data_IF_553738142847
#
_entry.id   IF_553738142847
#
_cell.length_a   1.000
_cell.length_b   1.000
_cell.length_c   1.000
_cell.angle_alpha   90.00
_cell.angle_beta   90.00
_cell.angle_gamma   90.00
#
_symmetry.space_group_name_H-M   'P 1'
#
loop_
_entity.id
_entity.type
_entity.pdbx_description
1 polymer ?
#
# COMPACT_ATOMS: atom_id res chain seq x y z
N UNK A 1 -7.42 2.61 8.54
CA UNK A 1 -6.48 2.60 7.32
C UNK A 1 -6.42 4.21 7.48
N UNK A 2 -5.38 4.34 6.93
CA UNK A 2 -5.02 5.73 5.66
C UNK A 2 -5.13 6.00 4.17
N UNK A 3 -6.53 6.64 3.96
CA UNK A 3 -6.75 6.52 2.42
C UNK A 3 -5.70 7.26 1.99
N UNK A 4 -5.12 8.35 1.95
CA UNK A 4 -4.71 8.86 1.59
C UNK A 4 -3.65 10.06 2.39
N UNK A 5 -3.49 11.32 2.50
CA UNK A 5 -3.09 12.72 3.42
C UNK A 5 -3.87 12.32 4.38
N UNK A 6 -3.13 12.67 5.75
CA UNK A 6 -4.08 13.28 6.81
C UNK A 6 -4.80 14.76 6.46
N UNK A 7 -5.78 14.72 7.03
CA UNK A 7 -6.22 16.31 6.91
C UNK A 7 -5.68 17.34 7.32
N UNK A 8 -5.93 18.79 7.33
CA UNK A 8 -5.03 19.85 7.83
C UNK A 8 -5.42 19.97 9.51
N UNK A 9 -4.28 19.78 9.92
CA UNK A 9 -4.20 19.73 11.48
C UNK A 9 -4.41 18.28 12.26
N UNK A 10 -4.42 16.95 11.22
CA UNK A 10 -4.57 15.73 12.05
C UNK A 10 -3.24 15.52 12.12
N UNK A 11 -3.23 14.55 13.41
CA UNK A 11 -2.01 13.82 13.96
C UNK A 11 -2.93 12.74 13.79
N UNK A 12 -2.56 12.20 12.81
CA UNK A 12 -3.37 10.28 12.61
C UNK A 12 -2.83 9.61 13.09
N UNK A 13 -1.73 9.25 13.31
CA UNK A 13 -0.78 8.35 14.49
C UNK A 13 -1.23 8.95 15.85
N UNK A 14 -1.47 9.97 16.54
CA UNK A 14 -1.90 10.21 17.73
C UNK A 14 -3.65 9.47 17.89
N UNK A 15 -4.42 10.27 16.87
CA UNK A 15 -5.59 9.54 16.90
C UNK A 15 -5.65 8.06 17.10
N UNK A 16 -4.82 7.19 15.98
CA UNK A 16 -4.96 5.82 16.40
C UNK A 16 -4.48 5.12 17.83
N UNK A 17 -3.38 6.36 18.06
CA UNK A 17 -2.83 5.82 19.39
C UNK A 17 -4.12 5.55 20.78
N UNK A 18 -4.58 7.10 20.39
CA UNK A 18 -5.71 7.87 21.76
C UNK A 18 -6.87 6.25 21.52
N UNK A 19 -6.79 5.11 20.61
CA UNK A 19 -7.78 4.54 20.47
C UNK A 19 -7.96 3.44 21.19
N UNK A 20 -9.48 2.94 22.68
CA UNK A 20 -9.27 2.66 23.88
C UNK A 20 -8.75 0.76 23.37
N UNK A 21 -8.70 0.14 22.14
CA UNK A 21 -8.40 -0.75 21.78
C UNK A 21 -7.78 -0.41 20.21
N UNK A 22 -6.16 -0.68 20.17
CA UNK A 22 -5.41 -0.41 19.41
C UNK A 22 -5.40 -1.09 18.15
N UNK A 23 -5.25 -0.86 16.56
CA UNK A 23 -4.94 -1.91 15.86
C UNK A 23 -3.66 -2.71 16.04
N UNK A 24 -3.67 -3.80 15.24
CA UNK A 24 -2.50 -4.56 15.35
C UNK A 24 -1.41 -3.82 14.04
N UNK A 25 -2.31 -3.27 13.53
CA UNK A 25 -2.00 -3.17 11.98
C UNK A 25 -2.62 -1.91 11.11
N UNK A 26 -2.20 -1.17 10.45
CA UNK A 26 -2.59 0.07 9.97
C UNK A 26 -2.06 -0.02 8.31
N UNK A 27 -2.99 -0.15 7.45
CA UNK A 27 -3.02 0.45 6.21
C UNK A 27 -2.69 1.49 5.67
N UNK A 28 -1.89 2.06 4.96
CA UNK A 28 -1.33 3.53 3.93
C UNK A 28 -0.69 3.37 2.58
N UNK A 29 -0.89 3.40 1.37
CA UNK A 29 -2.63 4.46 0.88
C UNK A 29 -3.46 3.84 -0.12
N UNK A 30 -4.62 3.83 -0.17
CA UNK A 30 -5.61 3.43 -1.16
C UNK A 30 -5.08 4.00 -2.79
N UNK A 31 -4.21 2.94 -3.43
CA UNK A 31 -4.17 3.65 -5.12
C UNK A 31 -3.71 4.78 -5.17
N UNK A 32 -2.27 5.27 -4.08
CA UNK A 32 -1.60 6.65 -4.42
C UNK A 32 -1.45 7.32 -5.98
N UNK A 33 -1.21 6.17 -6.56
CA UNK A 33 -0.53 6.14 -8.22
C UNK A 33 -2.03 6.42 -8.88
N UNK A 34 -3.51 6.88 -8.48
CA UNK A 34 -4.69 6.76 -8.72
C UNK A 34 -5.33 8.10 -8.90
N UNK A 35 -6.21 9.03 -9.74
CA UNK A 35 -6.74 9.97 -9.27
C UNK A 35 -8.15 9.71 -7.96
N UNK A 36 -8.52 10.50 -7.48
CA UNK A 36 -9.47 10.82 -6.39
C UNK A 36 -10.43 9.98 -7.53
N UNK A 37 -11.06 10.96 -8.47
CA UNK A 37 -12.41 10.58 -9.16
C UNK A 37 -12.27 8.85 -9.94
N UNK A 38 -11.60 8.32 -9.82
CA UNK A 38 -11.87 6.32 -10.19
C UNK A 38 -11.35 6.20 -8.54
N UNK A 39 -12.09 6.95 -7.38
CA UNK A 39 -11.34 6.09 -5.79
C UNK A 39 -10.04 5.91 -5.36
N UNK A 40 -8.99 6.52 -6.03
CA UNK A 40 -7.61 6.36 -5.97
C UNK A 40 -7.58 7.32 -4.76
N UNK A 41 -5.84 7.61 -4.37
CA UNK A 41 -5.70 8.53 -3.53
C UNK A 41 -4.83 9.73 -3.82
N UNK A 42 -4.35 9.71 -5.01
CA UNK A 42 -4.06 10.77 -5.94
C UNK A 42 -2.77 11.50 -4.75
N UNK A 43 -1.63 10.69 -4.94
CA UNK A 43 -0.55 11.18 -3.69
C UNK A 43 0.41 11.11 -4.64
N UNK A 44 1.41 11.88 -4.46
CA UNK A 44 2.79 11.50 -5.56
C UNK A 44 3.85 10.74 -4.10
N UNK A 45 4.80 10.27 -4.89
CA UNK A 45 5.56 9.08 -4.09
C UNK A 45 6.78 10.19 -3.27
N UNK A 46 6.98 11.23 -3.22
CA UNK A 46 7.27 11.82 -2.34
C UNK A 46 6.66 12.66 -1.34
N UNK A 47 5.41 12.81 -1.58
CA UNK A 47 4.66 13.50 -0.26
C UNK A 47 4.05 11.75 0.60
N UNK A 48 4.20 10.53 -0.20
CA UNK A 48 3.90 9.27 0.58
C UNK A 48 4.73 8.54 1.15
N UNK A 49 5.98 9.24 1.10
CA UNK A 49 7.67 8.76 2.07
C UNK A 49 7.49 9.59 2.83
N UNK A 50 7.34 10.68 3.21
CA UNK A 50 7.11 12.04 3.84
C UNK A 50 6.37 11.68 5.19
N UNK A 51 4.70 11.44 4.91
CA UNK A 51 3.99 11.15 6.07
C UNK A 51 4.24 9.24 6.28
N UNK A 52 4.79 8.49 5.47
CA UNK A 52 5.63 7.10 6.30
C UNK A 52 6.55 8.23 7.17
N UNK A 53 7.52 8.58 6.88
CA UNK A 53 8.48 8.71 7.70
C UNK A 53 8.33 10.12 9.27
N UNK A 54 6.80 10.08 8.75
CA UNK A 54 6.40 10.73 9.92
C UNK A 54 4.98 9.87 10.93
N UNK A 55 4.16 9.85 10.12
CA UNK A 55 3.08 9.01 11.08
C UNK A 55 3.12 7.05 10.88
N UNK A 56 3.39 6.87 9.77
CA UNK A 56 4.31 5.46 9.80
C UNK A 56 5.14 5.09 11.03
N UNK A 57 6.17 6.17 10.80
CA UNK A 57 7.29 6.28 11.90
C UNK A 57 6.47 5.97 13.45
N UNK A 58 5.88 6.87 14.06
CA UNK A 58 4.44 6.90 14.82
C UNK A 58 4.39 5.60 15.41
N UNK A 59 3.26 5.16 14.89
CA UNK A 59 2.92 3.97 14.72
C UNK A 59 4.05 3.04 14.76
N UNK A 60 4.53 2.65 13.96
CA UNK A 60 5.80 1.30 14.14
C UNK A 60 6.38 1.38 15.59
N UNK A 61 6.95 2.54 16.35
CA UNK A 61 7.50 2.64 17.13
C UNK A 61 6.93 2.54 18.59
N UNK A 62 5.14 2.72 18.29
CA UNK A 62 4.36 1.57 19.17
C UNK A 62 3.72 0.41 19.24
N UNK A 63 4.57 -0.25 17.92
CA UNK A 63 4.40 -1.75 18.02
C UNK A 63 3.44 -1.87 16.94
N UNK A 64 2.64 -1.08 16.24
CA UNK A 64 1.52 -1.12 15.34
C UNK A 64 2.24 -1.42 13.95
N UNK A 65 1.89 -2.58 13.12
CA UNK A 65 2.39 -2.86 12.07
C UNK A 65 1.70 -2.18 10.56
N UNK A 66 2.83 -2.05 9.97
CA UNK A 66 2.25 -0.74 8.95
C UNK A 66 2.61 -1.65 7.61
N UNK A 67 1.14 -1.67 7.41
CA UNK A 67 1.00 -2.07 5.91
C UNK A 67 1.16 -0.90 4.41
N UNK A 68 1.77 -1.30 3.60
CA UNK A 68 1.67 -0.53 2.33
C UNK A 68 0.72 -1.02 1.39
N UNK A 69 -1.16 -0.11 1.48
CA UNK A 69 -2.04 -0.87 1.01
C UNK A 69 -1.87 -1.30 -0.52
N UNK A 70 -1.88 -0.40 -0.74
CA UNK A 70 -0.71 -0.94 -2.82
C UNK A 70 -1.07 0.60 -3.63
N UNK A 71 -0.38 0.11 -4.75
CA UNK A 71 -0.60 0.69 -5.90
C UNK A 71 -1.62 -0.71 -7.15
N UNK A 72 -2.13 0.29 -7.68
CA UNK A 72 -2.59 -0.55 -9.21
C UNK A 72 -1.66 -1.44 -9.70
N UNK A 73 -2.19 -3.16 -10.18
CA UNK A 73 -1.30 -3.94 -10.62
C UNK A 73 -0.52 -3.43 -12.19
N UNK A 74 -0.42 -2.19 -12.73
CA UNK A 74 -0.24 -1.89 -13.97
C UNK A 74 1.15 -1.05 -13.87
N UNK A 75 1.47 -0.13 -15.04
CA UNK A 75 2.76 0.35 -15.43
C UNK A 75 3.12 1.30 -14.77
N UNK A 76 1.86 2.11 -14.00
CA UNK A 76 1.60 3.42 -13.05
C UNK A 76 2.26 3.21 -11.91
N UNK A 77 1.56 2.30 -11.31
CA UNK A 77 1.77 1.52 -10.06
C UNK A 77 3.01 1.06 -9.90
N UNK A 78 3.56 0.10 -10.89
CA UNK A 78 4.90 -0.22 -10.46
C UNK A 78 5.89 1.06 -10.85
N UNK A 79 5.80 2.07 -12.02
CA UNK A 79 6.83 3.52 -11.56
C UNK A 79 6.46 4.35 -10.53
N UNK A 80 5.31 4.27 -9.66
CA UNK A 80 4.89 5.30 -8.59
C UNK A 80 5.75 4.57 -7.33
N UNK A 81 5.98 3.01 -6.93
CA UNK A 81 6.49 2.56 -6.59
C UNK A 81 7.56 1.93 -6.24
N UNK A 82 8.45 2.17 -7.51
CA UNK A 82 9.97 2.27 -7.71
C UNK A 82 10.85 3.52 -7.44
N UNK A 83 9.70 4.89 -7.67
CA UNK A 83 9.83 6.36 -6.85
C UNK A 83 9.93 6.37 -5.82
N UNK A 84 8.86 5.54 -5.14
CA UNK A 84 8.27 5.93 -3.62
C UNK A 84 9.22 4.78 -2.66
N UNK A 85 10.30 3.93 -3.11
CA UNK A 85 11.25 3.29 -2.68
C UNK A 85 12.33 4.29 -2.68
N UNK A 86 12.54 4.62 -3.66
CA UNK A 86 13.83 6.07 -3.76
C UNK A 86 13.59 7.21 -2.85
N UNK A 87 12.15 7.86 -2.70
CA UNK A 87 12.05 8.75 -1.64
C UNK A 87 11.83 8.56 -0.24
N UNK A 88 11.61 6.96 -0.34
CA UNK A 88 11.63 6.29 1.31
C UNK A 88 13.12 6.03 1.60
N UNK A 89 14.08 6.32 1.00
CA UNK A 89 15.23 6.17 1.37
C UNK A 89 15.51 4.86 2.09
N UNK A 90 15.25 3.61 2.48
CA UNK A 90 14.89 2.75 3.51
C UNK A 90 14.52 2.94 4.89
N UNK A 91 13.90 4.65 5.00
CA UNK A 91 13.12 5.09 6.14
C UNK A 91 12.05 4.72 6.70
N UNK A 92 11.31 4.45 5.63
CA UNK A 92 9.95 4.01 5.85
C UNK A 92 9.59 2.79 7.02
N UNK A 93 8.76 2.23 7.81
CA UNK A 93 8.95 1.33 8.58
C UNK A 93 7.50 0.48 7.83
N UNK A 94 7.97 0.07 7.00
CA UNK A 94 6.73 -0.75 6.31
C UNK A 94 7.22 -2.38 6.75
N UNK A 95 6.15 -3.00 7.26
CA UNK A 95 6.35 -4.42 7.24
C UNK A 95 5.96 -5.03 6.66
N UNK A 96 4.53 -5.15 5.96
CA UNK A 96 3.59 -5.75 4.80
C UNK A 96 3.76 -4.69 3.23
N UNK A 97 4.00 -5.04 2.13
CA UNK A 97 3.51 -5.03 0.77
C UNK A 97 2.32 -5.43 0.25
N UNK A 98 1.40 -4.61 0.10
CA UNK A 98 -0.13 -4.72 -0.61
C UNK A 98 0.18 -3.77 -2.05
N UNK A 99 -1.07 -4.79 -2.68
CA UNK A 99 -1.05 -4.50 -4.43
C UNK A 99 -2.51 -4.45 -4.34
N UNK A 100 -3.02 -3.78 -5.67
CA UNK A 100 -4.79 -3.96 -5.70
C UNK A 100 -4.18 -4.73 -7.59
N UNK A 101 -5.03 -5.82 -7.76
CA UNK A 101 -4.87 -6.70 -8.96
C UNK A 101 -6.42 -5.90 -9.46
N UNK A 102 -6.55 -5.36 -10.76
CA UNK A 102 -7.43 -4.90 -11.29
C UNK A 102 -7.39 -5.73 -12.71
N UNK A 103 -8.24 -6.99 -13.02
CA UNK A 103 -8.28 -7.86 -13.89
C UNK A 103 -8.96 -9.30 -13.42
N UNK A 104 -9.27 -9.66 -14.57
CA UNK A 104 -9.92 -11.34 -14.65
C UNK A 104 -9.48 -12.40 -14.56
N UNK A 105 -8.29 -12.02 -15.22
CA UNK A 105 -7.43 -13.56 -15.71
C UNK A 105 -6.69 -13.84 -14.18
N UNK A 106 -6.95 -15.53 -14.11
CA UNK A 106 -6.24 -16.11 -12.75
C UNK A 106 -4.95 -16.30 -13.21
N UNK A 107 -4.78 -16.82 -14.20
CA UNK A 107 -3.15 -16.75 -14.37
C UNK A 107 -2.36 -15.46 -14.83
N UNK A 108 -2.95 -14.54 -15.05
CA UNK A 108 -2.36 -13.13 -14.94
C UNK A 108 -1.90 -12.82 -13.66
N UNK A 109 -3.08 -12.50 -12.71
CA UNK A 109 -2.98 -12.49 -11.30
C UNK A 109 -1.90 -13.21 -11.15
N UNK A 110 -1.50 -14.74 -11.23
CA UNK A 110 -0.51 -15.44 -11.01
C UNK A 110 0.73 -14.93 -11.40
N UNK A 111 0.87 -14.43 -12.66
CA UNK A 111 2.38 -13.92 -12.64
C UNK A 111 2.66 -12.40 -12.01
N UNK A 112 1.44 -11.61 -11.63
CA UNK A 112 1.90 -10.52 -11.20
C UNK A 112 1.94 -10.63 -9.79
N UNK A 113 1.33 -11.39 -8.98
CA UNK A 113 1.75 -12.03 -7.69
C UNK A 113 3.50 -12.83 -7.36
N UNK A 114 3.93 -13.34 -8.40
CA UNK A 114 5.64 -13.99 -8.51
C UNK A 114 6.13 -12.34 -8.99
N UNK A 115 5.90 -12.00 -9.62
CA UNK A 115 6.71 -10.47 -10.01
C UNK A 115 6.62 -9.77 -8.26
N UNK A 116 5.11 -9.60 -7.74
CA UNK A 116 5.23 -8.24 -6.62
C UNK A 116 6.17 -9.12 -5.42
N UNK A 117 5.88 -10.68 -5.36
CA UNK A 117 6.96 -11.52 -4.50
C UNK A 117 8.80 -10.95 -4.69
N UNK A 118 9.18 -11.09 -5.78
CA UNK A 118 10.16 -10.59 -6.14
C UNK A 118 11.01 -9.35 -6.09
N UNK A 119 9.95 -8.22 -6.32
CA UNK A 119 10.10 -7.06 -6.23
C UNK A 119 10.42 -6.14 -4.93
N UNK A 120 9.99 -7.40 -3.70
CA UNK A 120 9.85 -6.77 -2.43
C UNK A 120 10.22 -8.21 -1.31
N UNK A 121 11.92 -8.48 -1.67
CA UNK A 121 12.16 -10.02 -0.72
C UNK A 121 12.01 -9.95 0.46
N UNK A 122 12.23 -10.63 1.19
CA UNK A 122 11.49 -10.81 2.55
C UNK A 122 10.25 -9.49 3.51
N UNK A 123 9.59 -9.31 2.28
CA UNK A 123 8.24 -8.72 3.13
C UNK A 123 7.04 -9.85 2.65
N UNK A 124 5.96 -9.59 3.94
CA UNK A 124 5.26 -10.31 3.61
C UNK A 124 4.19 -9.26 2.82
N UNK A 125 3.72 -9.98 1.64
CA UNK A 125 2.84 -9.67 0.61
C UNK A 125 1.17 -9.87 0.93
N UNK A 126 0.39 -8.86 1.11
CA UNK A 126 -0.81 -8.93 0.89
C UNK A 126 -1.78 -8.58 -0.21
N UNK A 127 -2.71 -9.47 -0.99
CA UNK A 127 -3.78 -9.12 -1.75
C UNK A 127 -4.69 -8.23 -1.37
N UNK A 128 -4.64 -6.84 -0.97
CA UNK A 128 -5.51 -6.14 -0.32
C UNK A 128 -6.66 -5.67 -1.08
N UNK A 129 -6.61 -5.90 -2.51
CA UNK A 129 -7.75 -5.77 -3.24
C UNK A 129 -7.94 -6.78 -4.51
N UNK A 130 -8.80 -7.33 -4.95
CA UNK A 130 -8.65 -8.12 -6.39
C UNK A 130 -10.06 -7.84 -6.93
N UNK A 131 -10.18 -8.03 -8.29
CA UNK A 131 -11.33 -7.81 -9.28
C UNK A 131 -11.56 -9.28 -9.20
N UNK A 132 -13.18 -9.62 -9.77
CA UNK A 132 -13.65 -11.05 -10.16
C UNK A 132 -12.38 -11.95 -10.58
N UNK A 133 -11.86 -12.35 -10.27
CA UNK A 133 -11.21 -13.28 -10.91
C UNK A 133 -11.94 -14.92 -11.62
N UNK A 134 -11.67 -14.75 -13.04
CA UNK A 134 -12.41 -15.80 -13.47
C UNK A 134 -11.45 -16.89 -13.11
N UNK A 135 -12.22 -17.99 -12.48
CA UNK A 135 -11.08 -19.79 -12.12
C UNK A 135 -11.27 -20.41 -13.26
N UNK A 136 -12.50 -19.55 -13.77
CA UNK A 136 -12.49 -20.64 -15.31
C UNK A 136 -11.15 -20.40 -16.70
N UNK A 137 -10.80 -19.45 -16.38
CA UNK A 137 -9.54 -19.05 -17.17
C UNK A 137 -8.36 -18.83 -16.32
N UNK A 138 -7.95 -20.31 -15.79
CA UNK A 138 -6.90 -20.74 -16.24
C UNK A 138 -6.29 -21.66 -17.16
N UNK A 139 -4.97 -21.17 -18.00
CA UNK A 139 -4.79 -21.46 -19.11
C UNK A 139 -4.62 -22.92 -19.45
N UNK A 140 -5.07 -23.33 -20.65
CA UNK A 140 -4.96 -24.08 -21.73
C UNK A 140 -3.66 -24.49 -21.97
#
# INVERSE_FOLDING_TARGET
MLMGKPAPGQDFAAEILALRERPQHVMFFNEPDMPTSVGGSSLSPARAAQIMKTEGRKLSAAGIKIVFAGTTSNQNGDQWRAQFKVECAGECPIDVMGFHFHGTDVAEYGRYVKKFVHENPGKEIWATRSDKLDMTRSQA
#
